data_IF_248784606783
#
_entry.id   IF_248784606783
#
_cell.length_a   1.000
_cell.length_b   1.000
_cell.length_c   1.000
_cell.angle_alpha   90.00
_cell.angle_beta   90.00
_cell.angle_gamma   90.00
#
_symmetry.space_group_name_H-M   'P 1'
#
loop_
_entity.id
_entity.type
_entity.pdbx_description
1 polymer ?
#
# COMPACT_ATOMS: atom_id res chain seq x y z
N UNK A 1 8.19 -15.19 13.32
CA UNK A 1 7.68 -16.36 14.67
C UNK A 1 6.43 -16.03 15.35
N UNK A 2 4.64 -16.30 15.45
CA UNK A 2 3.99 -16.23 16.47
C UNK A 2 4.63 -16.53 17.56
N UNK A 3 3.83 -16.00 18.68
CA UNK A 3 4.20 -16.55 19.97
C UNK A 3 2.95 -16.40 20.42
N UNK A 4 2.69 -17.74 21.33
CA UNK A 4 1.42 -18.03 22.18
C UNK A 4 1.04 -17.17 23.37
N UNK A 5 -0.22 -17.54 23.78
CA UNK A 5 -0.72 -16.81 24.88
C UNK A 5 0.26 -16.67 26.34
N UNK A 6 0.79 -17.92 26.29
CA UNK A 6 1.51 -18.53 27.21
C UNK A 6 3.00 -18.04 27.04
N UNK A 7 3.56 -16.92 26.08
CA UNK A 7 4.71 -16.88 26.25
C UNK A 7 5.86 -17.71 25.05
N UNK A 8 5.11 -19.02 24.50
CA UNK A 8 5.59 -20.03 23.68
C UNK A 8 6.06 -18.94 22.53
N UNK A 9 7.13 -19.17 21.77
CA UNK A 9 7.70 -18.64 20.70
C UNK A 9 7.40 -19.55 19.96
N UNK A 10 6.84 -20.24 18.45
CA UNK A 10 6.52 -20.81 17.66
C UNK A 10 7.40 -20.53 15.94
N UNK A 11 8.26 -21.37 16.09
CA UNK A 11 8.72 -21.82 14.65
C UNK A 11 7.84 -21.71 13.07
N UNK A 12 7.10 -20.86 13.08
CA UNK A 12 5.91 -20.45 11.71
C UNK A 12 5.97 -19.60 11.56
N UNK A 13 5.24 -19.34 10.00
CA UNK A 13 4.43 -18.15 9.67
C UNK A 13 3.47 -17.32 10.44
N UNK A 14 3.20 -16.24 10.50
CA UNK A 14 2.33 -15.84 11.32
C UNK A 14 0.80 -16.16 10.06
N UNK A 15 -0.45 -16.20 10.74
CA UNK A 15 -1.75 -16.31 10.22
C UNK A 15 -1.96 -15.19 9.67
N UNK A 16 -2.47 -14.74 8.01
CA UNK A 16 -3.35 -13.36 7.92
C UNK A 16 -4.02 -12.36 8.91
N UNK A 17 -5.16 -13.24 9.41
CA UNK A 17 -5.79 -12.74 10.37
C UNK A 17 -5.17 -12.50 11.54
N UNK A 18 -4.05 -12.80 12.13
CA UNK A 18 -2.87 -12.23 13.06
C UNK A 18 -2.78 -10.74 12.73
N UNK A 19 -1.79 -11.00 11.81
CA UNK A 19 -1.49 -9.80 11.26
C UNK A 19 -2.48 -8.27 11.38
N UNK A 20 -4.07 -9.21 10.86
CA UNK A 20 -5.24 -8.12 10.90
C UNK A 20 -5.54 -7.79 11.81
N UNK A 21 -5.15 -8.58 12.96
CA UNK A 21 -5.80 -8.39 14.47
C UNK A 21 -4.95 -7.21 15.05
N UNK A 22 -3.57 -7.73 14.59
CA UNK A 22 -2.16 -6.84 15.22
C UNK A 22 -2.17 -5.28 14.99
N UNK A 23 -2.76 -4.68 13.56
CA UNK A 23 -2.83 -3.82 12.96
C UNK A 23 -4.30 -3.32 13.37
N UNK A 24 -5.37 -3.89 13.56
CA UNK A 24 -6.38 -3.14 14.39
C UNK A 24 -6.46 -2.46 15.61
N UNK A 25 -5.53 -3.50 16.64
CA UNK A 25 -5.07 -3.28 18.18
C UNK A 25 -4.38 -1.90 18.18
N UNK A 26 -3.50 -2.18 16.96
CA UNK A 26 -2.68 -0.48 16.72
C UNK A 26 -3.37 0.99 16.39
N UNK A 27 -4.38 0.73 15.28
CA UNK A 27 -5.15 1.75 15.26
C UNK A 27 -5.88 2.42 16.43
N UNK A 28 -6.66 1.25 17.08
CA UNK A 28 -7.66 1.32 18.08
C UNK A 28 -6.62 2.07 19.52
N UNK A 29 -5.22 1.71 19.99
CA UNK A 29 -4.19 2.43 20.41
C UNK A 29 -3.66 3.27 19.85
N UNK A 30 -3.53 4.12 18.55
CA UNK A 30 -3.84 5.34 18.36
C UNK A 30 -4.38 6.19 17.91
N UNK A 31 -5.91 5.70 18.42
CA UNK A 31 -7.15 6.39 18.39
C UNK A 31 -7.41 6.84 17.12
N UNK A 32 -7.36 6.52 15.90
CA UNK A 32 -7.47 6.33 15.26
C UNK A 32 -8.47 5.47 14.53
N UNK A 33 -9.16 5.82 13.15
CA UNK A 33 -10.37 4.75 12.54
C UNK A 33 -9.89 2.87 12.41
N UNK A 34 -10.51 2.13 12.46
CA UNK A 34 -9.59 0.98 11.73
C UNK A 34 -9.45 0.24 10.47
N UNK A 35 -8.19 0.40 10.34
CA UNK A 35 -7.48 -0.15 8.65
C UNK A 35 -7.03 -1.72 8.76
N UNK A 36 -7.10 -1.85 7.35
CA UNK A 36 -6.72 -3.48 7.34
C UNK A 36 -5.48 -3.45 6.99
N UNK A 37 -3.86 -4.40 6.81
CA UNK A 37 -3.00 -4.05 5.78
C UNK A 37 -3.15 -4.30 4.75
N UNK A 38 -4.24 -4.33 3.61
CA UNK A 38 -4.07 -3.98 2.58
C UNK A 38 -4.02 -2.66 2.28
N UNK A 39 -4.67 -1.29 3.13
CA UNK A 39 -4.63 -0.10 3.06
C UNK A 39 -3.44 0.50 3.30
N UNK A 40 -2.48 -0.14 3.87
CA UNK A 40 -0.94 0.51 3.61
C UNK A 40 -0.46 0.27 2.32
N UNK A 41 -1.15 -0.95 1.64
CA UNK A 41 -0.76 -1.56 0.11
C UNK A 41 -1.16 -0.57 -0.87
N UNK A 42 -2.22 -0.03 -0.28
CA UNK A 42 -3.10 0.95 -0.82
C UNK A 42 -2.19 2.43 -1.14
N UNK A 43 -2.42 2.90 -0.01
CA UNK A 43 -1.33 4.54 0.33
C UNK A 43 0.18 4.06 0.09
N UNK A 44 0.99 2.89 -0.36
CA UNK A 44 2.00 2.45 -1.09
C UNK A 44 2.37 3.02 -2.34
N UNK A 45 1.18 2.48 -3.19
CA UNK A 45 1.28 2.51 -4.60
C UNK A 45 0.87 4.07 -4.71
N UNK A 46 -0.31 4.47 -4.54
CA UNK A 46 -0.78 5.66 -4.42
C UNK A 46 0.72 6.72 -4.03
N UNK A 47 0.80 6.98 -2.78
CA UNK A 47 1.80 7.34 -2.51
C UNK A 47 3.14 7.76 -3.68
N UNK A 48 3.47 6.50 -3.85
CA UNK A 48 4.97 6.31 -4.97
C UNK A 48 4.03 6.89 -6.62
N UNK A 49 3.13 6.72 -6.85
CA UNK A 49 2.67 7.51 -7.93
C UNK A 49 2.46 9.29 -7.89
N UNK A 50 1.91 9.49 -6.83
CA UNK A 50 2.05 11.12 -6.73
C UNK A 50 3.08 11.68 -6.41
N UNK A 51 4.19 10.88 -6.12
CA UNK A 51 5.44 11.48 -6.02
C UNK A 51 6.40 11.62 -7.51
N UNK A 52 5.52 11.55 -8.58
CA UNK A 52 5.90 10.97 -10.18
C UNK A 52 6.46 9.94 -10.47
N UNK A 53 6.72 8.87 -9.46
CA UNK A 53 6.76 7.65 -10.39
C UNK A 53 6.29 7.04 -11.28
N UNK A 54 6.51 6.34 -11.91
CA UNK A 54 6.24 5.71 -13.11
C UNK A 54 5.20 4.29 -12.91
N UNK A 55 4.16 4.39 -13.97
CA UNK A 55 3.11 3.03 -13.31
C UNK A 55 3.97 1.76 -13.02
N UNK A 56 5.03 1.51 -13.68
CA UNK A 56 5.29 0.35 -14.46
C UNK A 56 6.31 -0.10 -12.88
N UNK A 57 6.84 0.71 -12.83
CA UNK A 57 8.09 1.07 -11.86
C UNK A 57 7.08 0.34 -10.69
N UNK A 58 5.94 0.92 -10.25
CA UNK A 58 5.14 1.06 -8.71
C UNK A 58 4.40 -0.35 -8.96
N UNK A 59 3.53 -1.12 -10.15
CA UNK A 59 3.34 -1.87 -10.91
C UNK A 59 4.23 -3.32 -10.10
N UNK A 60 6.08 -3.19 -10.18
CA UNK A 60 6.72 -4.09 -10.71
C UNK A 60 6.92 -3.93 -8.55
N UNK A 61 6.78 -3.17 -8.16
CA UNK A 61 7.29 -3.31 -6.68
C UNK A 61 6.17 -3.96 -5.99
N UNK A 62 4.46 -2.84 -6.25
CA UNK A 62 4.14 -4.04 -5.60
C UNK A 62 3.46 -5.49 -5.55
N UNK A 63 4.31 -6.25 -7.30
CA UNK A 63 4.37 -7.47 -7.64
C UNK A 63 3.04 -7.92 -8.47
N UNK A 64 1.76 -6.83 -9.35
CA UNK A 64 0.76 -7.15 -9.72
C UNK A 64 1.04 -7.31 -11.09
N UNK A 65 0.36 -8.51 -11.11
CA UNK A 65 0.38 -8.85 -12.98
C UNK A 65 -0.05 -8.38 -13.86
N UNK A 66 -0.93 -7.66 -13.10
CA UNK A 66 -1.59 -6.43 -14.42
C UNK A 66 -1.02 -4.94 -14.36
N UNK A 67 -0.57 -4.16 -15.38
CA UNK A 67 -0.75 -2.47 -14.80
C UNK A 67 -2.32 -1.90 -14.65
N UNK A 68 -3.16 -2.72 -14.94
CA UNK A 68 -4.22 -2.27 -14.75
C UNK A 68 -4.68 -2.35 -13.45
N UNK A 69 -4.51 -3.29 -12.44
CA UNK A 69 -4.33 -3.09 -11.16
C UNK A 69 -3.43 -2.43 -10.14
N UNK A 70 -2.58 -1.81 -11.28
CA UNK A 70 -1.78 -0.82 -10.38
C UNK A 70 -2.32 0.73 -10.63
N UNK A 71 -3.04 1.06 -11.95
CA UNK A 71 -3.43 2.04 -12.40
C UNK A 71 -5.17 2.28 -11.48
N UNK A 72 -5.63 1.77 -11.39
CA UNK A 72 -6.59 1.78 -9.76
C UNK A 72 -6.27 2.68 -8.67
N UNK A 73 -4.79 2.74 -8.51
CA UNK A 73 -4.47 3.67 -7.22
C UNK A 73 -3.56 5.19 -7.97
N UNK A 74 -3.33 5.44 -9.18
CA UNK A 74 -3.17 6.42 -9.70
C UNK A 74 -4.39 8.06 -9.89
N UNK A 75 -4.04 8.58 -8.58
CA UNK A 75 -4.81 10.05 -8.27
C UNK A 75 -4.48 10.90 -9.27
N UNK A 76 -3.85 10.91 -9.66
CA UNK A 76 -3.08 12.00 -10.43
C UNK A 76 -3.94 12.98 -11.66
N UNK A 77 -4.55 12.47 -11.93
CA UNK A 77 -5.77 13.21 -12.85
C UNK A 77 -5.03 13.80 -14.34
N UNK A 78 -6.23 14.31 -14.49
CA UNK A 78 -6.14 15.48 -15.75
C UNK A 78 -5.08 16.65 -15.74
N UNK A 79 -4.41 16.67 -14.45
CA UNK A 79 -3.69 17.92 -13.69
C UNK A 79 -2.30 17.16 -14.36
N UNK A 80 -1.81 15.65 -14.22
CA UNK A 80 -0.62 15.53 -14.97
C UNK A 80 -0.52 15.74 -15.92
N UNK A 81 -1.64 15.28 -16.58
CA UNK A 81 -1.16 15.39 -18.01
C UNK A 81 -1.17 16.63 -18.67
N UNK A 82 -2.34 17.55 -18.51
CA UNK A 82 -1.56 19.46 -18.75
C UNK A 82 -0.46 19.26 -18.05
N UNK A 83 0.64 19.23 -17.18
CA UNK A 83 1.94 19.34 -16.61
C UNK A 83 2.78 18.70 -18.22
N UNK A 84 2.51 17.48 -18.40
CA UNK A 84 3.16 16.63 -18.95
C UNK A 84 3.35 17.70 -20.54
N UNK A 85 2.45 18.25 -21.02
CA UNK A 85 2.15 18.62 -21.80
C UNK A 85 2.75 20.07 -22.66
N UNK A 86 2.80 20.65 -21.18
CA UNK A 86 3.45 21.93 -20.41
C UNK A 86 5.31 21.90 -20.81
N UNK A 87 5.51 20.61 -20.34
CA UNK A 87 7.38 20.24 -20.73
C UNK A 87 7.36 20.22 -21.69
N UNK A 88 6.79 20.23 -22.89
CA UNK A 88 7.03 20.30 -23.97
C UNK A 88 6.69 21.48 -25.17
N UNK A 89 6.81 22.56 -24.26
CA UNK A 89 5.86 23.91 -24.56
C UNK A 89 6.99 24.76 -24.32
N UNK A 90 8.15 24.66 -25.57
CA UNK A 90 9.08 25.43 -25.88
C UNK A 90 9.13 26.41 -27.13
#
# INVERSE_FOLDING_TARGET
CPIRKGGRIEQRHLNPDAVLKIVKKRALQAGIESFSPHDFRRTFCSDLLDAGVDLVTVQKLAGHASPETTAKYDRRGEETKRRAVQVLSI
#
